data_IF_374924340905
#
_entry.id   IF_374924340905
#
_cell.length_a   1.000
_cell.length_b   1.000
_cell.length_c   1.000
_cell.angle_alpha   90.00
_cell.angle_beta   90.00
_cell.angle_gamma   90.00
#
_symmetry.space_group_name_H-M   'P 1'
#
loop_
_entity.id
_entity.type
_entity.pdbx_description
1 polymer ?
#
# COMPACT_ATOMS: atom_id res chain seq x y z
N UNK A 1 -17.06 -16.32 -33.86
CA UNK A 1 -17.14 -16.86 -32.73
C UNK A 1 -16.52 -16.36 -31.61
N UNK A 2 -17.20 -15.08 -31.10
CA UNK A 2 -16.00 -13.99 -30.44
C UNK A 2 -16.18 -14.81 -28.88
N UNK A 3 -14.84 -14.91 -28.49
CA UNK A 3 -14.20 -15.01 -26.72
C UNK A 3 -14.92 -14.26 -25.96
N UNK A 4 -15.68 -13.75 -25.57
CA UNK A 4 -15.71 -12.76 -24.23
C UNK A 4 -14.72 -13.03 -22.99
N UNK A 5 -13.85 -12.34 -23.45
CA UNK A 5 -12.75 -11.73 -22.47
C UNK A 5 -13.30 -11.02 -21.32
N UNK A 6 -14.14 -11.63 -20.30
CA UNK A 6 -14.84 -11.49 -19.18
C UNK A 6 -13.44 -11.42 -18.13
N UNK A 7 -12.76 -10.32 -17.29
CA UNK A 7 -11.74 -10.17 -16.26
C UNK A 7 -12.45 -11.37 -14.89
N UNK A 8 -11.40 -11.91 -15.21
CA UNK A 8 -11.82 -13.03 -13.50
C UNK A 8 -11.83 -12.21 -12.54
N UNK A 9 -11.42 -11.32 -12.42
CA UNK A 9 -11.62 -10.17 -10.92
C UNK A 9 -13.22 -9.93 -11.07
N UNK A 10 -13.48 -10.23 -11.68
CA UNK A 10 -14.97 -9.81 -11.78
C UNK A 10 -15.94 -10.48 -10.83
N UNK A 11 -15.58 -11.88 -10.70
CA UNK A 11 -16.37 -13.31 -10.06
C UNK A 11 -16.34 -13.18 -8.95
N UNK A 12 -15.46 -12.56 -8.39
CA UNK A 12 -15.47 -13.13 -6.72
C UNK A 12 -16.43 -12.01 -5.85
N UNK A 13 -16.97 -10.81 -6.50
CA UNK A 13 -17.72 -9.88 -5.52
C UNK A 13 -19.30 -10.39 -5.55
N UNK A 14 -19.46 -10.63 -4.57
CA UNK A 14 -20.56 -11.05 -4.93
C UNK A 14 -21.31 -9.57 -4.43
N UNK A 15 -22.30 -8.69 -4.83
CA UNK A 15 -23.33 -7.72 -4.49
C UNK A 15 -23.15 -6.69 -4.25
N UNK A 16 -22.28 -6.00 -4.60
CA UNK A 16 -22.52 -4.51 -4.35
C UNK A 16 -23.16 -3.73 -5.31
N UNK A 17 -24.13 -2.40 -5.77
CA UNK A 17 -24.63 -2.18 -6.74
C UNK A 17 -23.55 -1.24 -7.85
N UNK A 18 -23.39 -1.60 -8.89
CA UNK A 18 -23.89 -0.77 -9.86
C UNK A 18 -22.45 0.95 -10.02
N UNK A 19 -21.70 0.99 -9.48
CA UNK A 19 -20.71 2.17 -9.70
C UNK A 19 -19.21 1.34 -9.36
N UNK A 20 -18.30 1.50 -10.23
CA UNK A 20 -16.95 1.03 -10.29
C UNK A 20 -15.92 2.19 -10.08
N UNK A 21 -16.76 2.85 -9.05
CA UNK A 21 -15.98 4.11 -7.85
C UNK A 21 -15.01 3.41 -6.86
N UNK A 22 -14.17 4.23 -6.70
CA UNK A 22 -13.42 4.01 -5.66
C UNK A 22 -13.74 4.80 -4.08
N UNK A 23 -13.20 4.17 -3.62
CA UNK A 23 -13.68 4.37 -1.57
C UNK A 23 -12.77 5.59 -1.28
N UNK A 24 -13.48 6.11 -0.79
CA UNK A 24 -13.05 7.71 -0.03
C UNK A 24 -12.62 7.25 1.70
N UNK A 25 -11.41 7.87 1.71
CA UNK A 25 -11.10 7.74 3.24
C UNK A 25 -11.22 8.90 3.67
N UNK A 26 -11.67 8.98 5.01
CA UNK A 26 -11.90 10.53 5.51
C UNK A 26 -11.44 10.11 7.13
N UNK A 27 -10.94 11.29 7.50
CA UNK A 27 -10.26 11.00 9.18
C UNK A 27 -10.48 12.44 9.76
N UNK A 28 -10.75 12.74 10.95
CA UNK A 28 -11.22 13.53 11.82
C UNK A 28 -10.36 13.34 12.98
N UNK A 29 -9.69 14.95 13.29
CA UNK A 29 -9.50 15.24 15.12
C UNK A 29 -8.25 14.27 15.22
N UNK A 30 -7.42 13.43 14.09
CA UNK A 30 -6.80 12.41 14.40
C UNK A 30 -5.44 12.62 15.60
N UNK A 31 -5.08 12.48 16.70
CA UNK A 31 -4.22 12.63 17.68
C UNK A 31 -3.61 11.44 18.11
N UNK A 32 -1.97 11.11 17.86
CA UNK A 32 -1.33 10.05 17.84
C UNK A 32 -0.42 10.40 18.74
N UNK A 33 -0.15 9.65 20.09
CA UNK A 33 0.81 9.55 21.09
C UNK A 33 1.78 8.13 21.78
N UNK A 34 2.71 8.27 21.18
CA UNK A 34 4.07 7.59 21.77
C UNK A 34 4.51 7.18 23.23
N UNK A 35 4.38 6.37 24.01
CA UNK A 35 4.62 6.35 25.11
C UNK A 35 6.07 5.61 24.37
N UNK A 36 7.59 6.64 24.55
CA UNK A 36 8.72 6.23 24.64
C UNK A 36 9.96 6.15 25.89
N UNK A 37 10.01 4.82 26.12
CA UNK A 37 10.61 4.55 27.07
C UNK A 37 12.31 4.76 26.47
N UNK A 38 12.92 5.93 26.84
CA UNK A 38 13.99 6.35 26.88
C UNK A 38 14.97 5.87 28.32
N UNK A 39 16.16 4.73 27.53
CA UNK A 39 16.86 4.71 28.10
C UNK A 39 18.20 5.76 28.27
N UNK A 40 18.12 6.00 29.92
CA UNK A 40 19.10 6.85 29.84
C UNK A 40 20.56 6.20 30.27
N UNK A 41 21.69 6.43 29.51
CA UNK A 41 22.91 5.83 29.22
C UNK A 41 23.72 5.35 30.98
N UNK A 42 22.72 5.57 31.86
CA UNK A 42 23.07 5.37 33.14
C UNK A 42 22.15 4.09 33.56
N UNK A 43 23.00 2.95 34.35
CA UNK A 43 22.75 1.66 34.69
C UNK A 43 21.11 0.84 34.60
N UNK A 44 21.01 -0.15 33.80
CA UNK A 44 19.42 -0.29 33.07
C UNK A 44 18.38 -0.24 34.30
N UNK A 45 18.24 -0.18 35.74
CA UNK A 45 17.00 -0.60 36.42
C UNK A 45 16.37 0.76 37.34
N UNK A 46 17.35 1.52 36.99
CA UNK A 46 16.61 2.82 37.85
C UNK A 46 16.09 4.23 37.54
N UNK A 47 15.78 4.04 35.82
CA UNK A 47 15.50 5.60 35.32
C UNK A 47 14.92 5.79 34.61
N UNK A 48 13.64 4.28 34.26
CA UNK A 48 12.90 4.68 32.85
C UNK A 48 11.83 5.85 33.35
N UNK A 49 12.26 7.01 32.30
CA UNK A 49 10.93 8.15 32.36
C UNK A 49 10.32 7.95 30.93
N UNK A 50 9.03 7.87 31.37
CA UNK A 50 8.31 7.32 29.93
C UNK A 50 8.19 8.94 29.74
N UNK A 51 8.11 9.43 28.66
CA UNK A 51 8.52 10.33 27.99
C UNK A 51 6.83 10.28 27.24
N UNK A 52 6.28 11.64 27.35
CA UNK A 52 5.06 11.09 26.24
C UNK A 52 5.38 11.64 24.98
N UNK A 53 5.37 11.43 23.68
CA UNK A 53 5.11 12.07 22.58
C UNK A 53 4.61 12.08 21.65
N UNK A 54 4.20 13.13 21.37
CA UNK A 54 3.11 13.63 20.38
C UNK A 54 3.26 13.61 19.11
N UNK A 55 3.07 12.95 18.31
CA UNK A 55 3.32 12.79 16.68
C UNK A 55 2.20 13.00 15.87
N UNK A 56 1.41 13.28 16.07
CA UNK A 56 0.43 13.81 15.34
C UNK A 56 -0.65 14.42 16.13
N UNK A 57 -0.85 15.71 15.91
CA UNK A 57 -1.89 16.65 16.56
C UNK A 57 -2.73 17.45 15.49
N UNK A 58 -3.82 17.11 16.42
CA UNK A 58 -5.37 17.54 15.05
C UNK A 58 -5.24 17.37 13.98
N UNK A 59 -5.26 15.84 12.80
CA UNK A 59 -5.33 16.22 11.95
C UNK A 59 -6.28 16.11 11.22
N UNK A 60 -6.93 16.49 10.33
CA UNK A 60 -8.27 15.94 9.93
C UNK A 60 -8.23 15.75 8.27
N UNK A 61 -8.76 15.08 7.39
CA UNK A 61 -8.65 15.13 6.01
C UNK A 61 -10.05 14.25 5.09
N UNK A 62 -9.50 14.28 4.01
CA UNK A 62 -10.62 13.23 3.27
C UNK A 62 -9.32 13.04 1.58
N UNK A 63 -9.42 11.79 1.38
CA UNK A 63 -8.85 11.19 0.10
C UNK A 63 -9.78 10.92 -0.44
N UNK A 64 -9.62 11.62 -1.72
CA UNK A 64 -11.01 11.01 -2.93
C UNK A 64 -10.35 9.92 -3.88
N UNK A 65 -11.07 8.75 -4.82
CA UNK A 65 -10.45 8.20 -5.78
C UNK A 65 -9.79 9.09 -6.80
N UNK A 66 -7.90 8.70 -6.68
CA UNK A 66 -7.22 9.42 -7.58
C UNK A 66 -5.74 9.18 -6.70
N UNK A 67 -4.75 10.14 -7.01
CA UNK A 67 -3.45 9.61 -6.52
C UNK A 67 -3.08 11.02 -5.75
N UNK A 68 -3.03 10.62 -4.07
CA UNK A 68 -2.95 11.07 -3.20
C UNK A 68 -1.96 10.65 -2.57
N UNK A 69 -0.98 12.51 -2.18
CA UNK A 69 0.35 12.07 -2.08
C UNK A 69 0.13 12.61 -0.54
N UNK A 70 1.08 11.67 0.52
CA UNK A 70 1.46 12.67 1.76
C UNK A 70 2.56 13.31 1.73
N UNK A 71 2.96 14.80 1.77
CA UNK A 71 4.12 15.20 1.86
C UNK A 71 4.88 15.79 3.34
N UNK A 72 6.14 15.46 3.34
CA UNK A 72 6.79 16.45 4.58
C UNK A 72 8.25 16.02 5.08
N UNK A 73 8.58 17.04 6.47
CA UNK A 73 10.19 16.10 6.44
C UNK A 73 10.03 15.01 6.68
N UNK A 74 11.10 14.12 6.80
CA UNK A 74 11.69 12.81 7.87
C UNK A 74 10.95 13.54 9.36
N UNK A 75 10.52 12.08 9.77
CA UNK A 75 10.01 12.17 11.12
C UNK A 75 8.92 12.75 11.26
N UNK A 76 8.28 13.84 10.48
CA UNK A 76 6.81 14.51 10.62
C UNK A 76 5.96 13.43 10.66
N UNK A 77 5.69 12.39 10.66
CA UNK A 77 4.69 11.47 10.89
C UNK A 77 4.31 10.76 9.76
N UNK A 78 4.56 10.98 8.50
CA UNK A 78 3.98 10.84 7.64
C UNK A 78 3.81 9.45 7.49
N UNK A 79 4.44 7.63 8.01
CA UNK A 79 4.60 6.66 7.91
C UNK A 79 2.81 6.35 8.99
N UNK A 80 3.63 7.11 10.07
CA UNK A 80 2.32 6.86 11.48
C UNK A 80 1.29 7.46 10.42
N UNK A 81 0.93 8.63 9.97
CA UNK A 81 0.13 8.37 10.04
C UNK A 81 -1.16 7.39 8.74
N UNK A 82 -0.35 6.95 7.89
CA UNK A 82 -0.44 6.28 6.81
C UNK A 82 -0.99 4.86 7.54
N UNK A 83 0.14 4.24 8.53
CA UNK A 83 -0.90 3.40 9.07
C UNK A 83 -1.97 3.54 9.99
N UNK A 84 -2.08 4.53 10.55
CA UNK A 84 -3.23 4.81 11.30
C UNK A 84 -4.81 4.41 9.91
N UNK A 85 -4.29 5.39 8.71
CA UNK A 85 -5.27 5.27 7.80
C UNK A 85 -5.80 3.89 7.29
N UNK A 86 -4.62 2.72 7.90
CA UNK A 86 -4.41 1.24 6.90
C UNK A 86 -4.94 0.71 8.21
N UNK A 87 -5.28 1.16 9.17
CA UNK A 87 -5.82 0.51 10.78
C UNK A 87 -4.11 -0.66 10.76
N UNK A 88 -3.28 -0.15 10.76
CA UNK A 88 -1.67 -0.61 11.10
C UNK A 88 -1.10 -0.50 12.64
N UNK A 89 -1.79 0.60 12.95
CA UNK A 89 -1.31 0.87 14.77
C UNK A 89 -1.98 0.29 15.84
N UNK A 90 -1.51 0.22 16.65
CA UNK A 90 -2.42 0.59 17.68
C UNK A 90 -3.29 1.46 18.13
N UNK A 91 -4.23 0.90 18.71
CA UNK A 91 -5.35 1.87 18.99
C UNK A 91 -4.68 2.98 20.28
N UNK A 92 -3.77 2.30 21.06
CA UNK A 92 -2.98 2.78 22.12
C UNK A 92 -2.51 4.23 22.25
N UNK A 93 -3.14 5.53 22.61
CA UNK A 93 -2.47 6.63 22.49
C UNK A 93 -3.21 6.87 21.22
N UNK A 94 -4.34 6.20 20.27
CA UNK A 94 -4.89 6.75 19.14
C UNK A 94 -6.12 7.55 19.73
N UNK A 95 -6.32 9.10 19.08
CA UNK A 95 -7.75 9.28 19.48
C UNK A 95 -8.25 10.04 18.14
N UNK A 96 -9.50 10.32 17.69
CA UNK A 96 -9.60 10.69 15.95
C UNK A 96 -10.74 9.18 15.65
N UNK A 97 -10.81 9.73 14.65
CA UNK A 97 -12.22 8.12 13.82
C UNK A 97 -11.49 8.40 12.89
N UNK A 98 -11.53 7.20 11.59
CA UNK A 98 -11.11 6.98 10.79
C UNK A 98 -12.17 6.19 9.67
N UNK A 99 -12.62 6.59 8.53
CA UNK A 99 -13.86 6.61 7.60
C UNK A 99 -13.71 5.87 6.56
N UNK A 100 -14.29 4.37 6.14
CA UNK A 100 -14.07 4.47 5.04
C UNK A 100 -15.87 4.50 4.69
N UNK A 101 -16.15 4.99 3.38
CA UNK A 101 -17.20 5.47 2.87
C UNK A 101 -17.88 5.91 3.77
N UNK A 102 -17.73 6.82 4.40
CA UNK A 102 -18.59 7.14 5.68
C UNK A 102 -19.31 6.23 7.20
N UNK A 103 -18.04 4.59 6.56
CA UNK A 103 -18.31 3.96 7.65
C UNK A 103 -16.84 3.86 8.25
N UNK A 104 -17.17 3.06 9.55
CA UNK A 104 -15.94 2.92 11.10
C UNK A 104 -15.13 1.43 10.24
N UNK A 105 -13.72 1.98 10.42
CA UNK A 105 -12.81 0.82 9.98
C UNK A 105 -13.44 -0.38 10.94
N UNK A 106 -14.06 -1.45 10.28
CA UNK A 106 -14.35 -2.82 11.19
C UNK A 106 -13.23 -3.42 10.77
N UNK A 107 -13.46 -4.99 11.20
CA UNK A 107 -12.73 -6.23 11.45
C UNK A 107 -12.14 -6.10 9.79
N UNK A 108 -13.06 -6.28 8.81
CA UNK A 108 -12.51 -6.57 7.59
C UNK A 108 -11.84 -5.93 6.68
N UNK A 109 -11.62 -4.57 7.49
CA UNK A 109 -10.87 -3.30 6.85
C UNK A 109 -9.82 -3.77 6.22
N UNK A 110 -8.76 -4.34 6.76
CA UNK A 110 -7.81 -5.12 6.42
C UNK A 110 -7.41 -5.99 4.98
N UNK A 111 -8.90 -6.53 4.92
CA UNK A 111 -8.85 -7.39 3.75
C UNK A 111 -9.28 -6.83 2.70
N UNK A 112 -10.12 -5.43 2.96
CA UNK A 112 -10.34 -4.84 1.60
C UNK A 112 -9.03 -3.57 0.98
N UNK A 113 -8.23 -3.42 1.73
CA UNK A 113 -7.57 -2.58 1.55
C UNK A 113 -5.93 -3.72 1.36
N UNK A 114 -4.87 -2.53 0.34
CA UNK A 114 -4.04 -2.76 0.22
C UNK A 114 -2.97 -2.05 0.84
N UNK A 115 -1.64 -2.68 1.65
CA UNK A 115 -0.15 -1.50 1.82
C UNK A 115 0.63 -2.01 1.68
N UNK A 116 1.42 -1.42 0.86
CA UNK A 116 2.90 -1.48 0.70
C UNK A 116 3.96 -0.99 1.43
N UNK A 117 4.59 -1.63 2.15
CA UNK A 117 5.93 -0.71 3.19
C UNK A 117 6.38 -0.29 2.69
N UNK A 118 7.88 0.08 3.25
CA UNK A 118 8.63 1.38 2.70
C UNK A 118 10.02 -0.19 1.94
N UNK A 119 9.79 -1.14 3.04
CA UNK A 119 11.00 -2.07 2.75
C UNK A 119 10.31 -3.07 1.95
N UNK A 120 10.58 -4.10 0.59
CA UNK A 120 10.49 -4.97 -0.09
C UNK A 120 10.49 -6.26 0.62
N UNK A 121 9.50 -6.50 1.34
CA UNK A 121 9.02 -7.93 2.25
C UNK A 121 8.58 -9.24 1.14
N UNK A 122 9.62 -9.41 0.53
CA UNK A 122 9.26 -10.42 -0.97
C UNK A 122 10.40 -11.78 -0.78
N UNK A 123 9.57 -12.85 -0.67
CA UNK A 123 10.76 -14.57 -0.74
C UNK A 123 11.62 -14.27 -1.91
N UNK A 124 12.70 -14.03 -1.94
CA UNK A 124 13.60 -13.95 -2.77
C UNK A 124 14.19 -15.23 -3.39
N UNK A 125 13.77 -16.34 -3.15
CA UNK A 125 13.65 -17.97 -3.84
C UNK A 125 13.00 -18.70 -4.82
N UNK A 126 11.87 -17.49 -4.62
CA UNK A 126 10.59 -18.16 -5.35
C UNK A 126 10.71 -16.77 -6.76
N UNK A 127 10.41 -17.30 -7.82
CA UNK A 127 9.90 -16.32 -8.97
C UNK A 127 8.67 -15.37 -8.44
N UNK A 128 8.79 -13.89 -9.29
CA UNK A 128 7.82 -13.33 -9.40
C UNK A 128 6.40 -13.85 -9.65
N UNK A 129 6.23 -15.03 -10.44
CA UNK A 129 4.85 -15.64 -10.25
C UNK A 129 4.49 -16.38 -9.13
N UNK A 130 5.65 -17.04 -8.69
CA UNK A 130 5.73 -17.62 -7.70
C UNK A 130 5.28 -16.84 -6.18
N UNK A 131 5.80 -15.87 -6.05
CA UNK A 131 5.61 -14.85 -5.01
C UNK A 131 3.91 -14.36 -5.10
N UNK A 132 3.72 -14.14 -6.73
CA UNK A 132 1.98 -13.23 -6.67
C UNK A 132 1.09 -14.74 -6.09
N UNK A 133 1.18 -16.37 -6.83
CA UNK A 133 0.69 -17.09 -6.75
C UNK A 133 0.20 -17.27 -4.78
N UNK A 134 1.48 -17.22 -4.47
CA UNK A 134 1.57 -17.46 -3.27
C UNK A 134 0.92 -16.22 -2.56
N UNK A 135 0.76 -15.39 -2.66
CA UNK A 135 -0.21 -14.35 -2.34
C UNK A 135 -1.48 -14.77 -2.42
N UNK A 136 -1.46 -14.64 -3.39
CA UNK A 136 -3.26 -15.21 -4.03
C UNK A 136 -3.36 -16.63 -3.17
N UNK A 137 -3.13 -17.30 -3.04
CA UNK A 137 -3.54 -18.52 -2.44
C UNK A 137 -3.56 -18.48 -0.69
N UNK A 138 -2.62 -17.58 -0.15
CA UNK A 138 -2.94 -17.06 1.20
C UNK A 138 -4.41 -16.10 1.64
N UNK A 139 -4.11 -15.10 0.62
CA UNK A 139 -5.40 -13.92 1.04
C UNK A 139 -6.51 -14.09 0.16
N UNK A 140 -6.80 -14.35 -0.91
CA UNK A 140 -8.17 -15.14 -1.11
C UNK A 140 -8.57 -16.04 -1.00
N UNK A 141 -10.45 -15.71 -0.94
CA UNK A 141 -10.83 -16.93 0.00
C UNK A 141 -10.66 -18.23 -0.66
N UNK A 142 -11.30 -19.13 -0.02
CA UNK A 142 -11.32 -20.58 -0.45
C UNK A 142 -11.72 -20.90 -1.26
N UNK A 143 -13.57 -19.96 -1.79
CA UNK A 143 -13.99 -20.61 -3.44
C UNK A 143 -13.28 -20.01 -4.73
N UNK A 144 -12.27 -19.61 -4.55
CA UNK A 144 -11.37 -19.01 -5.75
C UNK A 144 -10.83 -20.73 -6.01
N UNK A 145 -11.29 -21.01 -7.06
CA UNK A 145 -10.10 -22.09 -7.62
C UNK A 145 -8.67 -22.11 -8.09
N UNK A 146 -7.90 -22.60 -7.66
CA UNK A 146 -6.61 -22.96 -7.84
C UNK A 146 -6.16 -22.06 -9.39
N UNK A 147 -6.99 -22.33 -10.67
CA UNK A 147 -6.97 -21.93 -11.91
C UNK A 147 -7.35 -20.40 -11.77
N UNK A 148 -7.65 -19.79 -10.87
CA UNK A 148 -8.69 -18.59 -11.03
C UNK A 148 -7.82 -17.74 -10.36
N UNK A 149 -6.71 -18.14 -9.44
CA UNK A 149 -5.85 -17.64 -8.61
C UNK A 149 -4.71 -17.37 -9.69
N UNK A 150 -4.60 -18.47 -10.05
CA UNK A 150 -3.54 -18.79 -11.02
C UNK A 150 -3.65 -17.23 -12.47
N UNK A 151 -5.09 -17.51 -12.85
CA UNK A 151 -5.43 -16.37 -14.15
C UNK A 151 -5.29 -14.60 -13.38
N UNK A 152 -5.58 -14.57 -12.02
CA UNK A 152 -5.34 -13.34 -11.40
C UNK A 152 -4.03 -12.84 -11.46
N UNK A 153 -3.42 -13.47 -10.88
CA UNK A 153 -1.69 -13.66 -10.56
C UNK A 153 -1.40 -13.10 -12.07
N UNK A 154 -1.25 -13.96 -12.99
CA UNK A 154 -1.07 -13.49 -14.12
C UNK A 154 -1.66 -12.27 -14.93
N UNK A 155 -2.59 -11.83 -14.62
CA UNK A 155 -3.15 -10.85 -15.17
C UNK A 155 -2.33 -9.31 -13.94
N UNK A 156 -2.16 -9.73 -13.29
CA UNK A 156 -1.44 -8.81 -11.91
C UNK A 156 -0.35 -8.64 -12.63
N UNK A 157 0.60 -9.40 -12.93
CA UNK A 157 1.94 -9.18 -13.67
C UNK A 157 1.57 -9.08 -15.07
N UNK A 158 1.09 -9.10 -15.81
CA UNK A 158 0.49 -7.81 -17.16
C UNK A 158 0.24 -6.61 -16.79
N UNK A 159 -0.62 -6.12 -15.53
CA UNK A 159 -0.89 -4.86 -15.46
C UNK A 159 0.76 -4.79 -15.26
N UNK A 160 1.31 -5.12 -14.49
CA UNK A 160 2.25 -4.35 -13.72
C UNK A 160 3.77 -3.98 -15.07
N UNK A 161 4.28 -4.72 -16.04
CA UNK A 161 4.56 -4.76 -16.89
C UNK A 161 5.75 -5.56 -16.72
N UNK A 162 5.45 -6.75 -15.76
CA UNK A 162 6.32 -8.27 -15.54
C UNK A 162 6.63 -9.34 -16.13
N UNK A 163 5.82 -9.22 -17.53
CA UNK A 163 5.99 -10.58 -17.91
C UNK A 163 7.44 -11.13 -18.60
N UNK A 164 8.44 -9.92 -18.54
CA UNK A 164 9.74 -10.57 -19.29
C UNK A 164 10.46 -10.87 -18.04
N UNK A 165 9.97 -11.36 -16.68
CA UNK A 165 10.79 -11.25 -15.35
C UNK A 165 9.54 -12.13 -14.42
N UNK A 166 8.89 -12.88 -14.91
CA UNK A 166 7.64 -13.39 -14.35
C UNK A 166 8.22 -15.11 -13.67
N UNK A 167 9.28 -15.35 -14.69
CA UNK A 167 9.29 -16.66 -14.07
C UNK A 167 10.98 -16.58 -14.08
N UNK A 168 11.90 -15.25 -13.52
CA UNK A 168 12.93 -14.78 -13.04
C UNK A 168 12.29 -14.77 -11.32
N UNK A 169 13.67 -15.24 -10.61
CA UNK A 169 13.11 -15.22 -9.14
C UNK A 169 14.12 -13.53 -8.64
N UNK A 170 13.74 -13.60 -7.44
CA UNK A 170 13.50 -11.99 -7.03
C UNK A 170 14.71 -11.78 -6.69
N UNK A 171 15.48 -12.63 -6.29
CA UNK A 171 16.65 -12.67 -5.65
C UNK A 171 16.87 -12.09 -4.45
N UNK A 172 18.24 -11.55 -3.95
CA UNK A 172 18.74 -10.97 -2.70
C UNK A 172 20.05 -9.67 -2.68
N UNK A 173 21.11 -9.03 -1.93
CA UNK A 173 22.30 -9.05 -1.53
C UNK A 173 23.00 -9.62 -2.24
N UNK A 174 22.82 -10.96 -1.98
CA UNK A 174 23.64 -12.35 -1.96
C UNK A 174 23.46 -13.23 -3.92
N UNK A 175 22.35 -12.80 -4.11
CA UNK A 175 22.10 -13.51 -4.96
C UNK A 175 21.62 -12.83 -5.50
N UNK A 176 22.06 -12.66 -7.08
CA UNK A 176 21.25 -11.26 -8.31
C UNK A 176 19.70 -11.81 -8.19
N UNK A 177 18.87 -11.12 -8.79
CA UNK A 177 17.46 -11.39 -9.14
C UNK A 177 16.80 -10.48 -10.17
N UNK A 178 16.19 -10.21 -10.40
CA UNK A 178 15.10 -9.00 -11.12
C UNK A 178 15.87 -7.54 -10.36
N UNK A 179 15.67 -6.23 -11.32
CA UNK A 179 16.15 -5.27 -10.57
C UNK A 179 15.03 -4.37 -9.68
N UNK A 180 15.41 -3.54 -8.54
CA UNK A 180 14.84 -2.85 -7.80
C UNK A 180 13.59 -2.36 -7.88
N UNK A 181 13.08 -2.07 -9.45
CA UNK A 181 12.51 -1.72 -9.66
C UNK A 181 10.93 -2.67 -10.22
N UNK A 182 11.80 -3.93 -10.66
CA UNK A 182 10.66 -4.41 -10.85
C UNK A 182 10.22 -5.40 -9.41
N UNK A 183 11.49 -5.26 -8.16
CA UNK A 183 11.03 -6.04 -7.16
C UNK A 183 9.75 -5.11 -6.71
N UNK A 184 9.96 -3.72 -6.98
CA UNK A 184 9.04 -2.64 -5.83
C UNK A 184 7.38 -2.90 -6.64
N UNK A 185 7.58 -3.33 -7.72
CA UNK A 185 6.32 -3.48 -8.81
C UNK A 185 5.58 -4.80 -8.34
N UNK A 186 6.84 -6.02 -7.90
CA UNK A 186 6.13 -6.76 -7.61
C UNK A 186 5.48 -7.18 -6.14
N UNK A 187 5.97 -6.42 -5.13
CA UNK A 187 5.50 -6.13 -4.03
C UNK A 187 4.08 -5.82 -4.09
N UNK A 188 3.73 -4.41 -4.86
CA UNK A 188 2.94 -3.69 -5.08
C UNK A 188 1.51 -4.51 -5.86
N UNK A 189 2.38 -5.58 -6.72
CA UNK A 189 1.53 -6.93 -7.61
C UNK A 189 1.03 -7.49 -6.15
N UNK A 190 1.57 -8.28 -4.81
CA UNK A 190 1.38 -9.33 -4.27
C UNK A 190 -0.02 -8.51 -3.39
N UNK A 191 -0.39 -7.12 -3.27
CA UNK A 191 -1.14 -6.55 -2.56
C UNK A 191 -2.64 -6.48 -4.07
N UNK A 192 -2.09 -6.25 -5.07
CA UNK A 192 -3.15 -6.31 -6.00
C UNK A 192 -4.05 -7.31 -6.51
N UNK A 193 -3.14 -8.24 -6.02
CA UNK A 193 -3.90 -9.66 -6.00
C UNK A 193 -5.22 -9.60 -5.48
N UNK A 194 -5.49 -8.94 -4.32
CA UNK A 194 -6.74 -8.65 -3.62
C UNK A 194 -7.85 -7.80 -4.74
N UNK A 195 -7.14 -7.00 -5.63
CA UNK A 195 -8.08 -6.05 -6.13
C UNK A 195 -8.51 -4.56 -5.62
N UNK A 196 -7.71 -4.69 -4.13
CA UNK A 196 -8.29 -3.68 -3.31
C UNK A 196 -8.92 -2.51 -3.96
N UNK A 197 -9.54 -1.62 -3.18
CA UNK A 197 -10.54 -0.26 -3.79
C UNK A 197 -9.23 1.19 -3.75
N UNK A 198 -8.63 0.60 -2.30
CA UNK A 198 -7.96 1.39 -1.82
C UNK A 198 -6.52 1.02 -1.31
N UNK A 199 -5.45 1.53 -1.81
CA UNK A 199 -4.07 1.11 -1.81
C UNK A 199 -3.28 2.22 -1.58
N UNK A 200 -2.41 1.71 0.29
CA UNK A 200 -1.73 2.60 0.56
C UNK A 200 -0.36 2.22 0.31
N UNK A 201 0.77 3.38 0.22
CA UNK A 201 1.95 2.95 -0.44
C UNK A 201 3.29 3.74 0.83
N UNK A 202 3.92 3.42 1.47
CA UNK A 202 4.67 3.93 2.16
C UNK A 202 5.86 4.13 1.49
N UNK A 203 6.43 5.50 0.97
CA UNK A 203 7.57 5.91 0.06
C UNK A 203 8.21 5.18 -0.90
N UNK A 204 7.01 4.87 -1.77
CA UNK A 204 6.94 4.05 -3.43
C UNK A 204 8.32 4.22 -4.53
N UNK A 205 9.13 5.04 -3.95
CA UNK A 205 9.63 5.76 -5.00
C UNK A 205 11.05 5.82 -4.13
N UNK A 206 11.26 5.12 -2.79
CA UNK A 206 12.72 5.37 -2.34
C UNK A 206 13.12 4.17 -2.55
N UNK A 207 14.85 4.19 -2.90
CA UNK A 207 15.51 3.20 -3.17
C UNK A 207 15.47 3.37 -4.72
N UNK A 208 14.82 3.69 -5.45
CA UNK A 208 14.91 3.82 -7.03
C UNK A 208 15.29 4.83 -7.72
N UNK A 209 16.04 4.54 -8.95
CA UNK A 209 16.43 5.41 -9.62
C UNK A 209 15.71 6.52 -9.94
N UNK A 210 15.75 7.93 -10.37
CA UNK A 210 14.76 8.67 -10.87
C UNK A 210 13.40 8.06 -11.88
N UNK A 211 14.14 7.36 -13.00
CA UNK A 211 13.69 7.04 -14.12
C UNK A 211 12.45 5.90 -13.86
N UNK A 212 13.32 4.81 -13.14
CA UNK A 212 12.62 3.94 -12.59
C UNK A 212 10.90 4.29 -11.42
N UNK A 213 11.46 5.24 -10.92
CA UNK A 213 10.66 5.55 -9.93
C UNK A 213 9.28 6.73 -10.65
N UNK A 214 9.66 7.20 -11.66
CA UNK A 214 9.16 8.10 -12.33
C UNK A 214 7.79 6.90 -13.19
N UNK A 215 8.45 5.59 -13.51
CA UNK A 215 7.70 4.69 -14.21
C UNK A 215 6.19 4.01 -13.47
N UNK A 216 7.26 3.61 -12.04
CA UNK A 216 6.36 3.55 -10.58
C UNK A 216 5.44 4.15 -10.57
N UNK A 217 5.63 5.80 -10.49
CA UNK A 217 4.36 6.32 -10.07
C UNK A 217 3.13 6.55 -11.58
N UNK A 218 3.87 6.75 -12.66
CA UNK A 218 2.81 6.58 -13.79
C UNK A 218 2.09 4.90 -13.88
N UNK A 219 2.48 4.25 -13.63
CA UNK A 219 1.82 3.21 -13.35
C UNK A 219 0.45 3.09 -11.93
N UNK A 220 0.68 3.74 -11.19
CA UNK A 220 0.25 4.18 -9.98
C UNK A 220 -1.14 5.18 -10.47
N UNK A 221 -0.90 5.85 -11.04
CA UNK A 221 -1.33 7.01 -11.77
C UNK A 221 -2.68 6.07 -12.49
N UNK A 222 -2.32 5.43 -13.27
CA UNK A 222 -2.70 4.55 -14.42
C UNK A 222 -4.27 3.39 -13.69
N UNK A 223 -3.99 2.78 -12.02
CA UNK A 223 -4.53 2.24 -11.00
C UNK A 223 -5.69 3.20 -10.71
N UNK A 224 -4.90 4.23 -10.70
CA UNK A 224 -5.95 5.30 -10.07
C UNK A 224 -7.28 5.46 -11.00
N UNK A 225 -6.57 6.34 -12.10
CA UNK A 225 -7.27 6.87 -13.52
C UNK A 225 -8.78 4.98 -13.09
N UNK A 226 -8.27 4.05 -13.32
CA UNK A 226 -9.28 3.22 -13.18
C UNK A 226 -10.15 2.95 -11.79
N UNK A 227 -10.18 4.03 -11.28
CA UNK A 227 -11.16 4.09 -10.06
C UNK A 227 -10.55 3.72 -8.59
N UNK A 228 -9.57 3.42 -8.49
CA UNK A 228 -8.79 3.26 -7.12
C UNK A 228 -8.44 4.11 -6.38
N UNK A 229 -8.16 4.69 -5.04
CA UNK A 229 -8.10 5.14 -4.15
C UNK A 229 -6.60 4.83 -3.59
N UNK A 230 -6.01 5.79 -4.09
CA UNK A 230 -4.37 5.51 -3.88
C UNK A 230 -3.36 6.81 -2.76
N UNK A 231 -3.15 6.23 -1.66
CA UNK A 231 -2.56 7.73 -1.01
C UNK A 231 -1.50 6.84 -0.94
N UNK A 232 0.02 7.55 -0.50
CA UNK A 232 1.29 7.21 -0.56
C UNK A 232 1.95 8.07 -0.28
N UNK A 233 3.00 8.12 0.78
CA UNK A 233 3.46 9.29 1.50
C UNK A 233 5.36 9.09 0.65
N UNK A 234 5.64 10.06 0.28
CA UNK A 234 6.82 10.88 -0.43
C UNK A 234 7.79 11.83 0.07
N UNK A 235 8.89 11.61 0.07
CA UNK A 235 9.94 12.27 0.33
C UNK A 235 10.66 13.08 -1.20
N UNK A 236 10.42 14.32 -0.83
CA UNK A 236 10.88 15.81 -2.26
C UNK A 236 10.92 14.53 -3.89
N UNK A 237 9.63 14.84 -3.95
CA UNK A 237 9.27 14.51 -5.12
C UNK A 237 9.62 15.42 -6.91
N UNK A 238 10.41 15.17 -7.30
CA UNK A 238 10.66 15.46 -9.06
C UNK A 238 9.32 16.09 -9.39
N UNK A 239 9.61 17.22 -10.22
CA UNK A 239 8.36 17.56 -10.62
C UNK A 239 7.59 16.94 -11.64
N UNK A 240 8.14 16.02 -12.74
CA UNK A 240 7.24 14.90 -13.35
C UNK A 240 6.41 13.63 -12.61
N UNK A 241 6.91 13.57 -11.33
CA UNK A 241 6.14 13.04 -10.04
C UNK A 241 4.88 13.67 -9.78
N UNK A 242 5.37 15.18 -9.48
CA UNK A 242 4.40 16.16 -8.81
C UNK A 242 3.02 16.20 -10.05
N UNK A 243 3.52 16.43 -10.72
CA UNK A 243 2.29 16.87 -12.08
C UNK A 243 0.79 15.41 -11.42
N UNK A 244 1.76 14.17 -11.27
CA UNK A 244 0.60 13.29 -11.20
C UNK A 244 -0.37 12.94 -10.14
N UNK A 245 -0.22 13.79 -8.90
CA UNK A 245 -0.70 14.13 -7.68
C UNK A 245 -2.25 14.72 -8.02
N UNK A 246 -3.51 14.12 -8.07
CA UNK A 246 -4.77 15.24 -7.73
C UNK A 246 -4.88 15.48 -6.28
N UNK A 247 -4.49 14.73 -5.11
CA UNK A 247 -4.16 16.00 -3.96
C UNK A 247 -3.16 15.51 -3.33
N UNK A 248 -3.08 16.68 -2.30
CA UNK A 248 -1.53 16.45 -1.58
C UNK A 248 -1.87 17.39 -0.19
N UNK A 249 -1.30 16.18 0.74
CA UNK A 249 -1.68 16.49 2.02
C UNK A 249 -0.52 16.76 2.42
N UNK A 250 0.20 17.55 3.41
CA UNK A 250 1.01 18.64 4.41
C UNK A 250 1.29 17.99 5.28
N UNK A 251 2.59 17.11 5.99
CA UNK A 251 2.25 16.82 7.13
C UNK A 251 3.72 17.68 7.86
#
# INVERSE_FOLDING_TARGET
MDIENGSVLKKSANNDDGHNHGSVISFHSIYYTLNSQKCCDCIPVACLKKKHQEILTDISGIFKPGMNAILGPTGSGKSSLLDILADRKDRHGLRGQVLMDGQPQTLDFKYRVGYVVQDDIISSNLTVRENLIFSANTRLPRNVKSNDKIAIADEVIEQLGLKKCADQKVGNEMKRGISGGERRRTNIGMELVLSPKVLFLDEPTTGLDSSTARNVMKYLHQLSRKGRTIIFSIHQPRYSIFKLFDTLFLV
#
